data_IF_438450524472
#
_entry.id   IF_438450524472
#
_cell.length_a   1.000
_cell.length_b   1.000
_cell.length_c   1.000
_cell.angle_alpha   90.00
_cell.angle_beta   90.00
_cell.angle_gamma   90.00
#
_symmetry.space_group_name_H-M   'P 1'
#
loop_
_entity.id
_entity.type
_entity.pdbx_description
1 polymer ?
#
# COMPACT_ATOMS: atom_id res chain seq x y z
N UNK A 1 46.46 21.15 17.93
CA UNK A 1 47.14 19.95 17.64
C UNK A 1 46.86 19.31 19.60
N UNK A 2 46.01 18.62 19.82
CA UNK A 2 45.59 17.56 20.29
C UNK A 2 44.63 16.44 19.81
N UNK A 3 45.56 15.50 19.93
CA UNK A 3 44.75 14.43 19.49
C UNK A 3 44.05 13.34 20.71
N UNK A 4 43.21 12.78 21.32
CA UNK A 4 42.46 11.75 22.32
C UNK A 4 42.38 10.54 21.39
N UNK A 5 43.11 9.41 21.35
CA UNK A 5 42.47 7.80 21.28
C UNK A 5 41.94 7.93 22.48
N UNK A 6 40.88 7.23 21.92
CA UNK A 6 40.07 6.15 23.19
C UNK A 6 39.85 4.84 22.33
N UNK A 7 40.72 4.40 23.79
CA UNK A 7 40.79 2.37 23.16
C UNK A 7 39.70 1.50 24.01
N UNK A 8 39.03 1.44 23.06
CA UNK A 8 37.79 0.15 23.78
C UNK A 8 38.66 -0.88 24.09
N UNK A 9 38.29 -1.67 25.55
CA UNK A 9 38.47 -2.65 26.44
C UNK A 9 37.56 -3.89 25.92
N UNK A 10 38.01 -4.43 25.28
CA UNK A 10 36.75 -5.89 24.74
C UNK A 10 36.98 -6.95 26.20
N UNK A 11 36.33 -7.00 27.06
CA UNK A 11 36.83 -8.20 27.97
C UNK A 11 35.74 -9.72 27.54
N UNK A 12 36.02 -10.54 27.09
CA UNK A 12 35.80 -12.02 27.21
C UNK A 12 35.43 -12.86 28.45
N UNK A 13 34.24 -13.23 28.66
CA UNK A 13 33.79 -13.82 29.67
C UNK A 13 33.52 -15.28 28.72
N UNK A 14 34.18 -15.74 29.57
CA UNK A 14 34.25 -17.47 29.13
C UNK A 14 33.43 -18.04 30.42
N UNK A 15 32.42 -18.72 29.87
CA UNK A 15 31.88 -19.88 30.86
C UNK A 15 31.83 -21.13 30.49
N UNK A 16 31.34 -22.14 31.48
CA UNK A 16 32.35 -23.78 31.16
C UNK A 16 31.30 -24.28 30.13
N UNK A 17 31.55 -25.65 29.59
CA UNK A 17 31.33 -26.36 28.90
C UNK A 17 30.50 -27.59 29.68
N UNK A 18 28.97 -27.89 29.98
CA UNK A 18 28.75 -29.35 30.46
C UNK A 18 28.00 -30.30 29.50
N UNK A 19 29.08 -31.09 29.19
CA UNK A 19 28.26 -32.27 28.75
C UNK A 19 27.41 -32.87 29.16
N UNK A 20 26.10 -33.46 28.37
CA UNK A 20 24.97 -34.25 28.47
C UNK A 20 24.21 -34.52 27.77
N UNK A 21 24.82 -35.73 27.48
CA UNK A 21 24.11 -36.58 26.23
C UNK A 21 22.86 -37.22 26.49
N UNK A 22 21.76 -36.84 25.60
CA UNK A 22 20.58 -37.63 25.97
C UNK A 22 19.64 -37.42 24.10
N UNK A 23 19.70 -38.74 23.22
CA UNK A 23 19.22 -39.05 21.84
C UNK A 23 17.86 -38.94 22.44
N UNK A 24 17.02 -37.97 21.78
CA UNK A 24 15.48 -38.19 21.33
C UNK A 24 15.65 -37.32 20.05
N UNK A 25 15.48 -38.88 19.48
CA UNK A 25 15.23 -38.25 17.98
C UNK A 25 13.30 -37.90 17.91
N UNK A 26 13.01 -36.41 17.31
CA UNK A 26 11.87 -36.36 16.74
C UNK A 26 11.73 -35.69 15.49
N UNK A 27 11.46 -36.05 15.24
CA UNK A 27 11.15 -35.82 13.68
C UNK A 27 10.02 -34.31 13.61
N UNK A 28 11.26 -33.37 13.21
CA UNK A 28 11.10 -31.85 12.96
C UNK A 28 10.11 -32.14 11.61
N UNK A 29 8.59 -32.13 12.09
CA UNK A 29 7.89 -31.91 11.20
C UNK A 29 7.38 -30.38 10.83
N UNK A 30 7.76 -30.46 9.16
CA UNK A 30 7.08 -29.43 8.64
C UNK A 30 6.31 -28.72 9.07
N UNK A 31 6.21 -27.85 9.95
CA UNK A 31 5.33 -26.23 9.95
C UNK A 31 5.43 -25.29 9.16
N UNK A 32 5.59 -25.47 8.05
CA UNK A 32 5.35 -24.49 6.80
C UNK A 32 4.17 -23.84 7.19
N UNK A 33 3.29 -23.08 8.17
CA UNK A 33 2.36 -22.86 8.96
C UNK A 33 1.62 -21.68 7.42
N UNK A 34 1.14 -22.37 6.54
CA UNK A 34 0.46 -21.78 5.68
C UNK A 34 -0.35 -20.54 6.25
N UNK A 35 0.66 -19.31 5.92
CA UNK A 35 0.15 -18.30 6.66
C UNK A 35 -1.05 -18.04 5.89
N UNK A 36 -2.80 -18.04 5.85
CA UNK A 36 -3.62 -17.77 5.36
C UNK A 36 -3.82 -16.22 4.90
N UNK A 37 -3.54 -16.15 3.53
CA UNK A 37 -3.21 -14.47 3.06
C UNK A 37 -4.37 -13.65 3.68
N UNK A 38 -4.33 -12.85 4.22
CA UNK A 38 -4.95 -12.00 4.60
C UNK A 38 -5.27 -11.15 3.31
N UNK A 39 -4.87 -11.37 2.32
CA UNK A 39 -5.76 -10.68 0.74
C UNK A 39 -6.80 -11.46 0.42
N UNK A 40 -7.29 -12.44 1.08
CA UNK A 40 -9.00 -12.93 0.78
C UNK A 40 -8.64 -12.72 -1.04
N UNK A 41 -7.49 -13.52 -1.75
CA UNK A 41 -7.85 -13.25 -2.91
C UNK A 41 -7.79 -11.81 -4.04
N UNK A 42 -7.68 -10.41 -3.54
CA UNK A 42 -6.88 -9.66 -4.08
C UNK A 42 -5.76 -9.39 -4.57
N UNK A 43 -5.99 -8.71 -5.58
CA UNK A 43 -4.82 -8.41 -6.77
C UNK A 43 -4.74 -6.68 -6.59
N UNK A 44 -3.71 -6.54 -6.71
CA UNK A 44 -3.10 -5.16 -6.28
C UNK A 44 -2.13 -4.83 -7.81
N UNK A 45 -2.37 -3.80 -8.67
CA UNK A 45 -2.11 -3.31 -9.56
C UNK A 45 -1.27 -1.82 -9.63
N UNK A 46 -0.14 -2.12 -9.91
CA UNK A 46 0.78 -0.78 -9.60
C UNK A 46 1.15 0.07 -10.91
N UNK A 47 1.36 1.32 -10.95
CA UNK A 47 1.95 1.96 -11.71
C UNK A 47 2.41 3.55 -11.02
N UNK A 48 3.02 3.81 -12.21
CA UNK A 48 3.99 5.43 -11.70
C UNK A 48 4.59 6.20 -13.09
N UNK A 49 4.48 7.21 -13.05
CA UNK A 49 5.62 8.05 -13.99
C UNK A 49 6.83 8.10 -12.79
N UNK A 50 7.45 8.65 -14.08
CA UNK A 50 8.96 9.36 -13.63
C UNK A 50 8.89 9.76 -11.88
N UNK A 51 7.57 10.61 -11.44
CA UNK A 51 7.34 11.02 -10.39
C UNK A 51 7.49 10.33 -9.54
N UNK A 52 6.42 9.18 -9.33
CA UNK A 52 6.59 8.10 -8.66
C UNK A 52 7.06 7.07 -8.49
N UNK A 53 7.98 6.80 -9.78
CA UNK A 53 8.78 5.45 -9.95
C UNK A 53 9.56 5.31 -8.71
N UNK A 54 10.24 6.29 -8.08
CA UNK A 54 10.85 5.48 -6.70
C UNK A 54 10.03 4.66 -5.84
N UNK A 55 9.04 5.64 -5.28
CA UNK A 55 8.25 5.30 -4.46
C UNK A 55 7.70 3.69 -4.48
N UNK A 56 7.13 3.75 -6.03
CA UNK A 56 6.66 2.14 -6.65
C UNK A 56 7.54 1.48 -6.41
N UNK A 57 8.66 1.32 -6.66
CA UNK A 57 9.40 0.64 -6.39
C UNK A 57 10.09 -0.14 -4.94
N UNK A 58 9.20 0.72 -3.72
CA UNK A 58 9.38 0.63 -2.28
C UNK A 58 8.53 0.11 -1.88
N UNK A 59 6.92 0.47 -2.38
CA UNK A 59 6.03 0.01 -1.77
C UNK A 59 4.88 -1.48 -2.93
N UNK A 60 5.66 -1.68 -3.83
CA UNK A 60 5.63 -2.92 -4.49
C UNK A 60 6.00 -4.11 -4.22
N UNK A 61 7.42 -4.66 -3.69
CA UNK A 61 7.71 -5.58 -2.72
C UNK A 61 7.23 -5.60 -1.65
N UNK A 62 6.83 -4.09 -0.89
CA UNK A 62 6.04 -4.69 0.52
C UNK A 62 4.97 -4.74 0.51
N UNK A 63 3.76 -4.35 -0.53
CA UNK A 63 2.33 -4.88 -0.30
C UNK A 63 2.66 -6.69 -0.87
N UNK A 64 3.45 -7.03 -1.37
CA UNK A 64 3.68 -8.62 -2.06
C UNK A 64 4.12 -9.16 -0.13
N UNK A 65 4.83 -8.28 0.79
CA UNK A 65 4.95 -9.16 1.78
C UNK A 65 3.83 -9.24 2.73
N UNK A 66 3.17 -8.14 2.42
CA UNK A 66 1.55 -8.19 3.40
C UNK A 66 0.19 -8.96 2.64
N UNK A 67 1.18 -10.34 2.17
CA UNK A 67 0.36 -11.20 1.39
C UNK A 67 -0.75 -11.20 0.20
N UNK A 68 -1.02 -9.78 -0.42
CA UNK A 68 -1.34 -9.69 -1.80
C UNK A 68 -0.82 -9.93 -3.43
N UNK A 69 -1.50 -10.19 -4.03
CA UNK A 69 -0.81 -10.59 -5.28
C UNK A 69 -0.89 -9.32 -6.24
N UNK A 70 0.50 -9.08 -6.41
CA UNK A 70 0.97 -7.93 -7.44
C UNK A 70 1.12 -8.14 -8.49
N UNK A 71 0.88 -7.37 -9.48
CA UNK A 71 1.27 -6.59 -10.78
C UNK A 71 2.01 -5.57 -10.88
N UNK A 72 2.84 -5.20 -11.64
CA UNK A 72 3.54 -3.81 -12.23
C UNK A 72 2.97 -3.87 -13.36
N UNK A 73 1.70 -2.73 -13.87
CA UNK A 73 1.50 -2.12 -15.13
C UNK A 73 2.58 -0.62 -15.57
N UNK A 74 4.00 -0.67 -14.93
CA UNK A 74 4.39 0.72 -15.79
C UNK A 74 4.51 1.54 -14.37
N UNK A 75 5.62 2.61 -14.64
CA UNK A 75 6.63 2.92 -16.15
C UNK A 75 7.83 1.23 -15.02
N UNK A 76 8.29 0.81 -16.15
CA UNK A 76 9.35 -0.51 -15.79
C UNK A 76 11.01 0.20 -15.80
N UNK A 77 11.56 1.20 -16.27
CA UNK A 77 12.25 1.83 -16.33
C UNK A 77 12.08 3.39 -15.87
N UNK A 78 13.05 4.18 -14.96
CA UNK A 78 12.79 5.55 -14.93
C UNK A 78 13.41 6.32 -16.07
N UNK A 79 11.88 6.66 -16.94
CA UNK A 79 12.34 7.89 -18.11
C UNK A 79 11.47 9.35 -17.49
N UNK A 80 12.65 10.06 -17.52
CA UNK A 80 12.08 12.09 -17.17
C UNK A 80 10.95 12.38 -18.23
N UNK A 81 10.68 11.68 -19.30
CA UNK A 81 9.57 12.24 -20.53
C UNK A 81 8.52 11.35 -20.60
N UNK A 82 7.99 10.29 -19.68
CA UNK A 82 7.07 9.17 -19.41
C UNK A 82 6.03 10.04 -19.53
N UNK A 83 4.31 9.59 -19.95
CA UNK A 83 3.60 10.01 -19.55
C UNK A 83 2.56 8.92 -18.72
N UNK A 84 2.08 9.58 -17.51
CA UNK A 84 1.29 9.00 -16.24
C UNK A 84 0.44 8.35 -17.05
N UNK A 85 -0.65 8.84 -17.94
CA UNK A 85 -2.20 8.09 -18.31
C UNK A 85 -1.91 7.12 -18.89
N UNK A 86 -0.53 6.51 -19.49
CA UNK A 86 -0.79 5.63 -20.23
C UNK A 86 -0.64 4.38 -19.58
N UNK A 87 0.31 4.60 -18.43
CA UNK A 87 0.69 3.52 -17.29
C UNK A 87 -0.80 3.40 -16.21
N UNK A 88 -1.41 4.71 -15.73
CA UNK A 88 -2.36 5.00 -15.01
C UNK A 88 -3.60 4.36 -15.46
N UNK A 89 -4.18 4.32 -16.99
CA UNK A 89 -5.51 3.88 -17.38
C UNK A 89 -5.34 2.41 -17.98
N UNK A 90 -3.69 1.49 -17.80
CA UNK A 90 -3.76 0.31 -17.71
C UNK A 90 -4.07 -0.78 -16.49
N UNK A 91 -3.76 0.18 -15.17
CA UNK A 91 -4.34 0.21 -14.07
C UNK A 91 -5.88 0.18 -13.60
N UNK A 92 -6.38 1.32 -14.12
CA UNK A 92 -8.21 1.66 -13.98
C UNK A 92 -8.73 0.87 -14.87
N UNK A 93 -7.97 0.33 -16.01
CA UNK A 93 -9.30 -0.79 -16.33
C UNK A 93 -9.04 -2.20 -16.26
N UNK A 94 -7.52 -2.53 -15.51
CA UNK A 94 -7.74 -3.84 -14.50
C UNK A 94 -8.36 -3.94 -13.53
N UNK A 95 -8.59 -2.36 -12.74
CA UNK A 95 -9.63 -2.61 -11.62
C UNK A 95 -10.69 -2.52 -11.81
N UNK A 96 -11.14 -1.77 -12.97
CA UNK A 96 -12.73 -1.89 -13.80
C UNK A 96 -13.41 -2.96 -13.90
N UNK A 97 -12.53 -4.29 -14.43
CA UNK A 97 -13.21 -5.45 -14.49
C UNK A 97 -13.38 -6.48 -13.62
N UNK A 98 -12.82 -5.69 -12.52
CA UNK A 98 -13.28 -6.77 -10.96
C UNK A 98 -13.35 -5.91 -9.77
N UNK A 99 -14.18 -5.00 -9.76
CA UNK A 99 -13.84 -3.64 -8.31
C UNK A 99 -13.80 -4.07 -7.20
N UNK A 100 -14.16 -5.50 -7.15
CA UNK A 100 -14.47 -6.33 -5.65
C UNK A 100 -13.25 -6.56 -5.57
N UNK A 101 -12.55 -7.79 -6.36
CA UNK A 101 -11.17 -8.16 -5.96
C UNK A 101 -9.95 -7.83 -6.24
N UNK A 102 -9.89 -6.60 -7.09
CA UNK A 102 -8.74 -5.56 -7.59
C UNK A 102 -8.84 -4.45 -7.30
N UNK A 103 -7.31 -3.99 -6.63
CA UNK A 103 -7.23 -2.99 -6.68
C UNK A 103 -6.24 -2.09 -6.84
N UNK A 104 -5.91 -0.91 -7.22
CA UNK A 104 -4.66 -0.01 -7.63
C UNK A 104 -4.18 0.67 -7.19
N UNK A 105 -3.02 0.86 -6.98
CA UNK A 105 -2.14 1.83 -6.28
C UNK A 105 -1.05 2.59 -7.06
N UNK A 106 -1.53 4.06 -7.82
CA UNK A 106 -0.78 4.57 -8.75
C UNK A 106 -0.28 6.03 -7.79
N UNK A 107 0.80 6.12 -8.58
CA UNK A 107 2.00 7.54 -7.98
C UNK A 107 2.24 8.62 -9.01
N UNK A 108 2.31 9.29 -8.71
CA UNK A 108 3.38 10.47 -9.50
C UNK A 108 3.24 11.53 -8.35
N UNK A 109 3.81 12.81 -9.22
CA UNK A 109 4.81 13.55 -8.54
C UNK A 109 3.60 14.41 -7.08
N UNK A 110 2.25 14.81 -7.85
CA UNK A 110 1.59 15.16 -7.00
C UNK A 110 0.08 14.18 -6.64
N UNK A 111 0.40 13.19 -7.74
CA UNK A 111 -1.01 11.62 -7.70
C UNK A 111 -2.33 12.82 -8.50
N UNK A 112 -2.42 14.25 -8.67
CA UNK A 112 -3.65 14.75 -9.25
C UNK A 112 -4.04 13.99 -10.15
N UNK A 113 -3.00 13.87 -11.49
CA UNK A 113 -3.27 13.99 -12.77
C UNK A 113 -3.59 12.63 -13.01
N UNK A 114 -2.93 11.57 -12.29
CA UNK A 114 -2.79 10.46 -11.96
C UNK A 114 -4.12 10.00 -11.43
N UNK A 115 -5.13 10.52 -10.14
CA UNK A 115 -6.08 10.42 -10.15
C UNK A 115 -7.66 10.83 -10.82
N UNK A 116 -7.22 11.43 -12.22
CA UNK A 116 -7.64 12.35 -13.09
C UNK A 116 -8.11 11.23 -14.21
N UNK A 117 -6.51 10.37 -14.63
CA UNK A 117 -6.73 9.92 -15.58
C UNK A 117 -7.37 8.60 -15.05
N UNK A 118 -7.31 7.95 -13.64
CA UNK A 118 -7.84 6.85 -13.54
C UNK A 118 -9.35 7.20 -13.15
N UNK A 119 -9.70 7.85 -12.73
CA UNK A 119 -11.27 8.33 -12.80
C UNK A 119 -12.20 9.01 -14.00
N UNK A 120 -11.18 8.50 -15.10
CA UNK A 120 -11.68 8.64 -16.74
C UNK A 120 -12.59 6.78 -16.83
N UNK A 121 -11.96 6.20 -16.23
CA UNK A 121 -12.81 4.61 -16.29
C UNK A 121 -14.03 4.72 -15.74
N UNK A 122 -15.03 4.31 -16.47
CA UNK A 122 -16.07 3.89 -15.50
C UNK A 122 -15.56 2.65 -14.39
N UNK A 123 -16.67 2.66 -13.32
CA UNK A 123 -16.61 1.85 -12.17
C UNK A 123 -15.24 2.24 -11.58
N UNK A 124 -14.47 3.22 -11.41
CA UNK A 124 -13.09 3.63 -11.14
C UNK A 124 -13.23 4.79 -10.13
N UNK A 125 -12.79 4.40 -8.55
CA UNK A 125 -13.04 5.91 -7.64
C UNK A 125 -11.64 5.84 -7.33
N UNK A 126 -10.26 6.62 -7.87
CA UNK A 126 -9.57 7.57 -7.57
C UNK A 126 -9.31 8.06 -6.82
N UNK A 127 -9.04 8.06 -5.65
CA UNK A 127 -8.52 9.34 -4.60
C UNK A 127 -7.14 9.58 -4.88
N UNK A 128 -7.09 10.80 -4.09
CA UNK A 128 -5.29 11.37 -4.13
C UNK A 128 -5.19 11.35 -2.65
N UNK A 129 -3.85 11.01 -1.98
CA UNK A 129 -3.37 10.76 -0.79
C UNK A 129 -1.88 11.64 -0.67
N UNK A 130 -2.41 12.57 0.58
CA UNK A 130 -1.21 13.63 0.32
C UNK A 130 -0.49 13.72 2.09
N UNK A 131 -0.90 13.04 2.43
CA UNK A 131 -0.68 12.80 3.94
C UNK A 131 -1.89 13.25 5.28
N UNK A 132 -1.75 12.91 6.20
CA UNK A 132 -3.07 12.82 7.43
C UNK A 132 -3.20 14.20 7.62
N UNK A 133 -4.29 15.11 7.50
CA UNK A 133 -4.38 16.65 7.51
C UNK A 133 -4.66 16.47 9.18
N UNK A 134 -4.09 17.72 9.56
CA UNK A 134 -4.33 18.00 10.89
C UNK A 134 -5.55 18.09 11.65
N UNK A 135 -6.35 17.96 10.52
CA UNK A 135 -7.98 17.57 11.24
C UNK A 135 -8.13 16.53 10.75
N UNK A 136 -9.49 15.77 11.95
CA UNK A 136 -9.96 14.56 11.61
C UNK A 136 -11.44 14.72 11.31
N UNK A 137 -12.13 13.95 10.18
CA UNK A 137 -13.19 14.21 9.81
C UNK A 137 -13.79 13.78 11.31
N UNK A 138 -15.19 14.34 11.15
CA UNK A 138 -16.32 13.36 12.34
C UNK A 138 -17.63 12.95 11.27
N UNK A 139 -17.95 11.90 11.07
CA UNK A 139 -19.32 11.07 10.41
C UNK A 139 -20.72 11.80 11.19
N UNK A 140 -21.41 11.35 10.16
CA UNK A 140 -22.51 11.48 10.80
C UNK A 140 -23.23 10.85 12.20
N UNK A 141 -22.36 10.13 12.31
CA UNK A 141 -22.68 9.02 13.63
C UNK A 141 -21.85 9.60 14.81
N UNK A 142 -20.74 10.67 14.58
CA UNK A 142 -20.67 11.26 15.64
C UNK A 142 -18.69 10.69 15.69
N UNK A 143 -18.49 9.62 14.62
CA UNK A 143 -17.11 8.81 14.56
C UNK A 143 -16.07 10.00 13.97
N UNK A 144 -15.02 9.71 14.43
CA UNK A 144 -13.00 10.43 14.12
C UNK A 144 -13.44 9.83 12.52
N UNK A 145 -12.90 9.82 11.35
CA UNK A 145 -12.39 9.12 10.35
C UNK A 145 -10.89 9.86 10.26
N UNK A 146 -9.83 9.21 10.01
CA UNK A 146 -8.93 9.85 9.28
C UNK A 146 -9.19 9.61 7.60
N UNK A 147 -8.15 10.16 6.99
CA UNK A 147 -8.43 10.23 5.53
C UNK A 147 -8.56 8.86 5.04
N UNK A 148 -7.84 8.19 5.10
CA UNK A 148 -7.54 6.66 4.41
C UNK A 148 -8.85 6.16 4.49
N UNK A 149 -9.37 5.97 5.88
CA UNK A 149 -10.58 5.04 6.46
C UNK A 149 -11.88 5.89 5.59
N UNK A 150 -11.67 6.81 5.80
CA UNK A 150 -13.02 7.77 5.58
C UNK A 150 -13.16 7.71 3.52
N UNK A 151 -11.96 7.44 3.03
CA UNK A 151 -11.77 7.19 1.62
C UNK A 151 -12.69 5.68 1.20
N UNK A 152 -12.02 5.48 2.03
CA UNK A 152 -12.99 3.31 2.05
C UNK A 152 -13.89 3.10 2.55
N UNK A 153 -14.05 3.49 3.69
CA UNK A 153 -15.82 3.62 3.87
C UNK A 153 -16.92 4.26 3.35
N UNK A 154 -16.65 5.50 2.93
CA UNK A 154 -17.81 6.28 2.31
C UNK A 154 -17.69 6.01 1.15
N UNK A 155 -16.34 5.72 0.57
CA UNK A 155 -16.23 6.56 -1.26
C UNK A 155 -15.69 5.23 -1.63
N UNK A 156 -15.88 3.59 -1.07
CA UNK A 156 -15.21 2.65 -2.03
C UNK A 156 -14.28 2.69 -2.69
N UNK A 157 -13.24 3.66 -2.07
CA UNK A 157 -12.60 4.03 -3.35
C UNK A 157 -11.40 2.82 -3.52
N UNK A 158 -11.24 2.37 -5.04
CA UNK A 158 -10.68 1.08 -5.89
C UNK A 158 -9.44 1.10 -5.99
N UNK A 159 -8.93 2.59 -6.46
CA UNK A 159 -7.62 3.32 -6.70
C UNK A 159 -7.35 4.34 -5.68
N UNK A 160 -5.72 3.84 -5.07
CA UNK A 160 -5.56 4.96 -4.24
C UNK A 160 -4.01 5.63 -5.15
N UNK A 161 -4.28 6.97 -5.64
CA UNK A 161 -3.14 7.61 -5.74
C UNK A 161 -2.24 8.52 -4.94
N UNK A 162 -0.70 8.37 -4.41
CA UNK A 162 -0.25 9.07 -3.68
C UNK A 162 0.50 9.37 -4.98
N UNK A 163 0.90 11.11 -3.62
CA UNK A 163 2.09 12.37 -3.93
C UNK A 163 2.79 11.99 -3.38
N UNK A 164 3.48 11.33 -4.53
CA UNK A 164 5.41 10.61 -4.57
C UNK A 164 6.61 11.80 -4.00
N UNK A 165 5.94 12.76 -4.23
CA UNK A 165 6.76 14.06 -3.62
C UNK A 165 6.46 14.78 -2.48
N UNK A 166 5.41 14.04 -2.14
CA UNK A 166 5.23 15.15 -0.59
C UNK A 166 4.99 14.11 0.42
N UNK A 167 5.25 12.58 0.57
CA UNK A 167 4.80 11.86 1.04
C UNK A 167 6.36 11.22 1.60
N UNK A 168 6.92 10.59 2.92
CA UNK A 168 7.54 10.26 3.29
C UNK A 168 7.27 8.54 2.59
N UNK A 169 8.25 7.66 2.88
CA UNK A 169 8.08 6.14 2.73
C UNK A 169 7.25 5.43 3.60
N UNK A 170 7.82 5.58 5.08
CA UNK A 170 7.18 5.09 6.13
C UNK A 170 5.29 6.04 5.83
N UNK A 171 5.11 7.38 5.48
CA UNK A 171 4.02 7.29 5.48
C UNK A 171 2.82 7.00 4.25
N UNK A 172 3.81 6.89 3.66
CA UNK A 172 3.28 5.74 1.90
C UNK A 172 2.80 4.59 2.80
N UNK A 173 3.56 3.67 3.38
CA UNK A 173 3.18 2.27 3.85
C UNK A 173 2.23 2.13 4.61
N UNK A 174 2.27 3.02 5.86
CA UNK A 174 0.97 2.93 6.64
C UNK A 174 -0.22 3.05 5.79
N UNK A 175 -0.30 4.21 5.02
CA UNK A 175 -1.48 4.56 4.01
C UNK A 175 -1.82 3.34 3.10
N UNK A 176 -1.20 2.81 2.80
CA UNK A 176 -1.25 1.35 1.80
C UNK A 176 -1.92 0.78 2.66
N UNK A 177 -1.05 0.37 3.65
CA UNK A 177 -1.24 -0.84 4.65
C UNK A 177 -2.89 -1.06 4.80
N UNK A 178 -3.12 0.53 5.65
CA UNK A 178 -4.31 0.83 6.00
C UNK A 178 -5.39 0.66 4.83
N UNK A 179 -5.07 1.26 4.26
CA UNK A 179 -6.18 1.72 2.50
C UNK A 179 -6.59 -0.24 2.07
N UNK A 180 -5.70 -1.08 2.03
CA UNK A 180 -5.87 -2.25 1.89
C UNK A 180 -7.15 -3.06 2.66
N UNK A 181 -6.73 -2.86 4.24
CA UNK A 181 -7.56 -3.62 5.13
C UNK A 181 -8.74 -3.19 5.73
N UNK A 182 -8.83 -1.71 5.41
CA UNK A 182 -10.31 -1.07 5.52
C UNK A 182 -11.62 -1.35 4.32
N UNK A 183 -12.99 -1.70 5.20
CA UNK A 183 -13.92 -2.45 3.77
C UNK A 183 -14.62 -0.88 3.77
N UNK A 184 -15.49 -1.13 2.59
CA UNK A 184 -16.48 0.14 2.34
C UNK A 184 -17.53 -0.07 3.54
N UNK A 185 -17.84 0.65 4.26
CA UNK A 185 -19.13 0.14 5.22
C UNK A 185 -19.95 -0.08 4.75
N UNK A 186 -21.49 -0.03 3.49
CA UNK A 186 -22.07 -0.41 2.95
C UNK A 186 -23.49 0.85 3.16
N UNK A 187 -23.15 1.58 3.13
CA UNK A 187 -24.02 2.74 4.00
C UNK A 187 -24.73 2.81 2.42
N UNK A 188 -26.29 2.87 2.68
CA UNK A 188 -26.96 3.18 1.33
C UNK A 188 -26.79 4.23 0.94
N UNK A 189 -26.87 5.67 1.93
CA UNK A 189 -26.42 6.51 1.17
C UNK A 189 -25.37 6.58 0.37
N UNK A 190 -24.01 6.02 0.86
CA UNK A 190 -22.69 5.87 0.10
C UNK A 190 -23.02 5.72 -1.29
N UNK A 191 -23.45 4.11 -1.37
CA UNK A 191 -23.58 2.94 -2.49
C UNK A 191 -24.57 3.86 -3.53
N UNK A 192 -25.52 4.61 -2.72
CA UNK A 192 -26.48 5.39 -3.87
C UNK A 192 -26.01 6.29 -4.61
N UNK A 193 -24.86 6.81 -3.59
CA UNK A 193 -23.81 8.22 -4.63
C UNK A 193 -22.70 7.35 -5.34
N UNK A 194 -22.60 6.15 -5.01
CA UNK A 194 -21.16 5.81 -6.17
C UNK A 194 -22.40 5.26 -7.59
N UNK A 195 -23.77 4.42 -7.23
CA UNK A 195 -24.36 4.33 -8.84
C UNK A 195 -24.75 5.18 -9.44
N UNK A 196 -24.74 6.51 -9.23
CA UNK A 196 -24.91 8.09 -9.52
C UNK A 196 -23.86 7.93 -10.60
N UNK A 197 -22.47 7.93 -9.59
CA UNK A 197 -20.79 8.49 -10.32
C UNK A 197 -20.98 7.72 -11.72
N UNK A 198 -21.68 6.59 -11.60
CA UNK A 198 -21.06 5.28 -12.37
C UNK A 198 -22.66 5.33 -13.70
N UNK A 199 -23.28 6.30 -13.49
CA UNK A 199 -24.58 6.75 -14.32
C UNK A 199 -25.70 5.73 -14.94
N UNK A 200 -25.86 5.09 -13.25
CA UNK A 200 -27.14 4.17 -12.99
C UNK A 200 -28.13 4.86 -12.40
#
# INVERSE_FOLDING_TARGET
>A
MIQIKQQVLVRETMLPVSNGANQTSSTISDRTAKTRSASNGMKVYFAADHGGFPLKEILRPFVHLLGYEVEDMGAFTLDMNDDYPVFVQAVARKVAEDPTHRRGIVMGGSGQGEAFAANRIKGVRAVVYYGEPARKQTDADGRELDMITSTREHNDSNILSLAGRFLTEEEAKQAVQKWLKVPHNGAERHTRRHKMLDGA
#
